data_IF_158190564856
#
_entry.id   IF_158190564856
#
_cell.length_a   1.000
_cell.length_b   1.000
_cell.length_c   1.000
_cell.angle_alpha   90.00
_cell.angle_beta   90.00
_cell.angle_gamma   90.00
#
_symmetry.space_group_name_H-M   'P 1'
#
loop_
_entity.id
_entity.type
_entity.pdbx_description
1 polymer ?
#
# COMPACT_ATOMS: atom_id res chain seq x y z
N UNK A 1 -36.97 -17.11 -10.35
CA UNK A 1 -35.67 -18.03 -10.34
C UNK A 1 -34.89 -17.01 -10.60
N UNK A 2 -33.37 -16.19 -10.29
CA UNK A 2 -32.66 -15.38 -11.04
C UNK A 2 -31.22 -15.89 -11.58
N UNK A 3 -30.85 -15.77 -12.83
CA UNK A 3 -28.96 -16.21 -13.48
C UNK A 3 -28.04 -14.87 -12.54
N UNK A 4 -27.56 -15.57 -11.83
CA UNK A 4 -26.44 -14.49 -11.20
C UNK A 4 -24.88 -15.20 -11.52
N UNK A 5 -24.30 -14.19 -12.73
CA UNK A 5 -23.35 -14.34 -13.24
C UNK A 5 -22.17 -13.77 -11.88
N UNK A 6 -20.98 -14.74 -11.26
CA UNK A 6 -20.37 -13.99 -10.61
C UNK A 6 -19.36 -13.90 -11.18
N UNK A 7 -17.86 -13.01 -11.42
CA UNK A 7 -16.72 -13.15 -11.58
C UNK A 7 -15.80 -13.19 -10.01
N UNK A 8 -15.05 -13.66 -9.73
CA UNK A 8 -14.22 -13.55 -8.21
C UNK A 8 -12.32 -13.25 -9.10
N UNK A 9 -11.97 -12.03 -8.91
CA UNK A 9 -10.91 -11.19 -9.06
C UNK A 9 -9.63 -10.99 -7.60
N UNK A 10 -8.76 -12.02 -7.29
CA UNK A 10 -7.86 -11.84 -6.26
C UNK A 10 -6.58 -11.07 -7.05
N UNK A 11 -6.83 -9.90 -6.17
CA UNK A 11 -5.44 -8.62 -6.85
C UNK A 11 -4.60 -9.10 -6.47
N UNK A 12 -4.32 -10.00 -5.30
CA UNK A 12 -2.83 -10.22 -4.74
C UNK A 12 -1.88 -11.45 -5.30
N UNK A 13 -0.65 -11.31 -5.74
CA UNK A 13 -0.06 -12.91 -6.06
C UNK A 13 0.32 -14.47 -5.40
N UNK A 14 0.28 -13.61 -3.77
CA UNK A 14 0.50 -14.18 -2.54
C UNK A 14 -0.37 -15.69 -2.38
N UNK A 15 -1.83 -15.76 -3.31
CA UNK A 15 -2.89 -16.92 -2.50
C UNK A 15 -3.29 -17.68 -3.41
N UNK A 16 -2.00 -18.42 -4.61
CA UNK A 16 -2.72 -19.45 -5.71
C UNK A 16 -3.35 -20.53 -5.28
N UNK A 17 -4.58 -20.53 -5.96
CA UNK A 17 -5.41 -21.57 -5.32
C UNK A 17 -6.64 -21.62 -4.38
N UNK A 18 -6.24 -20.36 -3.76
CA UNK A 18 -7.71 -19.75 -2.95
C UNK A 18 -8.68 -19.93 -3.81
N UNK A 19 -9.85 -20.32 -2.90
CA UNK A 19 -11.76 -20.71 -3.67
C UNK A 19 -12.43 -19.12 -2.66
N UNK A 20 -13.08 -18.28 -3.47
CA UNK A 20 -14.24 -18.01 -3.10
C UNK A 20 -15.28 -18.47 -2.67
N UNK A 21 -15.37 -19.15 -1.38
CA UNK A 21 -17.32 -19.65 -0.76
C UNK A 21 -18.38 -18.75 -0.85
N UNK A 22 -19.21 -19.16 -1.93
CA UNK A 22 -20.71 -18.63 -1.96
C UNK A 22 -21.77 -19.55 -1.42
N UNK A 23 -22.24 -18.61 -0.33
CA UNK A 23 -23.19 -18.70 0.56
C UNK A 23 -24.89 -18.25 -0.29
N UNK A 24 -25.87 -19.16 0.33
CA UNK A 24 -26.99 -18.47 0.13
C UNK A 24 -27.97 -19.25 1.41
N UNK A 25 -29.07 -18.64 2.38
CA UNK A 25 -29.57 -19.20 3.91
C UNK A 25 -28.58 -19.93 4.27
N UNK A 26 -27.36 -19.50 4.32
CA UNK A 26 -26.43 -20.35 5.22
C UNK A 26 -25.57 -22.05 4.63
N UNK A 27 -26.29 -22.29 3.18
CA UNK A 27 -26.19 -23.25 2.62
C UNK A 27 -24.87 -22.92 1.98
N UNK A 28 -23.75 -23.75 1.63
CA UNK A 28 -22.50 -23.38 0.56
C UNK A 28 -23.43 -23.77 -1.07
N UNK A 29 -23.14 -22.54 -1.91
CA UNK A 29 -23.80 -22.94 -3.02
C UNK A 29 -22.75 -23.37 -4.00
N UNK A 30 -21.51 -22.72 -4.25
CA UNK A 30 -20.08 -22.75 -4.81
C UNK A 30 -18.85 -22.69 -4.50
N UNK A 31 -17.79 -23.44 -4.68
CA UNK A 31 -16.21 -22.56 -4.36
C UNK A 31 -15.90 -22.01 -6.32
N UNK A 32 -15.54 -20.72 -6.25
CA UNK A 32 -15.26 -20.07 -7.31
C UNK A 32 -13.46 -19.88 -7.21
N UNK A 33 -12.63 -20.56 -7.72
CA UNK A 33 -11.75 -20.18 -8.33
C UNK A 33 -11.54 -18.51 -8.73
N UNK A 34 -10.23 -18.02 -8.21
CA UNK A 34 -9.78 -16.47 -9.24
C UNK A 34 -9.86 -16.99 -10.56
N UNK A 35 -10.07 -15.92 -11.17
CA UNK A 35 -9.96 -15.68 -12.70
C UNK A 35 -11.23 -16.38 -13.44
N UNK A 36 -11.89 -17.23 -12.85
CA UNK A 36 -13.20 -17.77 -13.58
C UNK A 36 -14.35 -17.03 -13.25
N UNK A 37 -15.58 -17.33 -14.22
CA UNK A 37 -16.62 -16.59 -14.20
C UNK A 37 -17.50 -18.40 -13.83
N UNK A 38 -18.70 -17.87 -13.02
CA UNK A 38 -19.49 -19.07 -12.20
C UNK A 38 -20.41 -18.60 -12.45
N UNK A 39 -21.67 -19.10 -12.94
CA UNK A 39 -23.21 -18.69 -13.27
C UNK A 39 -24.26 -19.43 -12.05
N UNK A 40 -24.85 -19.27 -11.08
CA UNK A 40 -26.10 -19.19 -10.59
C UNK A 40 -27.20 -19.10 -10.65
N UNK A 41 -28.06 -20.01 -10.21
CA UNK A 41 -29.32 -20.20 -10.39
C UNK A 41 -29.94 -19.89 -8.63
N UNK A 42 -30.42 -18.41 -8.76
CA UNK A 42 -30.59 -18.33 -7.03
C UNK A 42 -32.48 -18.07 -6.82
N UNK A 43 -33.19 -18.26 -6.27
CA UNK A 43 -34.86 -18.13 -5.86
C UNK A 43 -34.72 -16.46 -5.67
N UNK A 44 -35.29 -15.96 -5.78
CA UNK A 44 -35.63 -14.44 -5.92
C UNK A 44 -35.78 -13.79 -4.07
N UNK A 45 -35.20 -13.21 -3.92
CA UNK A 45 -35.21 -12.20 -2.42
C UNK A 45 -34.33 -13.05 -1.35
N UNK A 46 -33.23 -13.94 -2.36
CA UNK A 46 -32.20 -14.46 -1.35
C UNK A 46 -31.05 -13.33 -1.68
N UNK A 47 -30.29 -13.25 -0.47
CA UNK A 47 -28.83 -12.64 -0.14
C UNK A 47 -28.09 -13.58 -0.62
N UNK A 48 -26.62 -13.47 -1.20
CA UNK A 48 -25.43 -13.96 -1.45
C UNK A 48 -24.43 -13.65 -0.38
N UNK A 49 -23.72 -14.35 0.45
CA UNK A 49 -23.02 -14.37 0.87
C UNK A 49 -21.58 -14.95 0.53
N UNK A 50 -20.00 -14.02 0.31
CA UNK A 50 -19.34 -14.41 -0.49
C UNK A 50 -18.33 -14.12 0.96
N UNK A 51 -17.59 -15.71 0.72
CA UNK A 51 -16.46 -15.83 2.16
C UNK A 51 -15.20 -16.23 1.83
N UNK A 52 -14.04 -15.45 1.68
CA UNK A 52 -12.72 -16.12 1.20
C UNK A 52 -11.79 -16.38 2.36
N UNK A 53 -11.77 -15.99 3.76
CA UNK A 53 -11.07 -16.77 5.01
C UNK A 53 -12.53 -15.78 6.30
N UNK A 54 -12.08 -16.07 7.55
CA UNK A 54 -13.30 -16.06 8.66
C UNK A 54 -13.44 -14.51 9.03
N UNK A 55 -12.29 -13.72 7.99
CA UNK A 55 -12.42 -12.24 8.63
C UNK A 55 -13.11 -11.91 7.35
N UNK A 56 -13.01 -12.38 6.30
CA UNK A 56 -13.36 -11.56 4.97
C UNK A 56 -14.47 -12.25 4.44
N UNK A 57 -15.56 -11.88 4.41
CA UNK A 57 -16.81 -11.97 4.19
C UNK A 57 -17.41 -10.70 3.34
N UNK A 58 -18.05 -10.37 2.24
CA UNK A 58 -19.01 -9.52 2.71
C UNK A 58 -20.43 -10.36 1.79
N UNK A 59 -21.49 -9.98 1.96
CA UNK A 59 -22.85 -10.05 1.75
C UNK A 59 -23.28 -9.03 0.88
N UNK A 60 -24.13 -9.40 -0.02
CA UNK A 60 -25.01 -8.63 -1.10
C UNK A 60 -26.75 -9.14 -1.46
N UNK A 61 -27.41 -8.09 -1.31
CA UNK A 61 -29.08 -8.19 -1.70
C UNK A 61 -28.88 -8.40 -2.58
N UNK A 62 -29.34 -9.41 -3.60
CA UNK A 62 -29.70 -9.18 -5.22
C UNK A 62 -30.92 -8.19 -5.50
N UNK A 63 -30.97 -7.48 -6.57
CA UNK A 63 -31.64 -6.28 -6.88
C UNK A 63 -33.04 -7.00 -7.41
N UNK A 64 -34.32 -6.68 -7.33
CA UNK A 64 -35.76 -7.82 -6.85
C UNK A 64 -36.06 -7.28 -8.21
N UNK A 65 -35.50 -6.57 -9.14
CA UNK A 65 -36.17 -5.96 -11.03
C UNK A 65 -35.32 -6.67 -11.89
N UNK A 66 -34.52 -7.08 -11.62
CA UNK A 66 -33.69 -7.76 -12.79
C UNK A 66 -33.52 -9.29 -12.64
N UNK A 67 -33.86 -10.12 -14.04
CA UNK A 67 -33.92 -11.97 -14.06
C UNK A 67 -32.50 -12.34 -14.20
N UNK A 68 -31.48 -10.92 -14.68
CA UNK A 68 -29.88 -11.77 -14.84
C UNK A 68 -29.21 -10.66 -13.89
N UNK A 69 -27.97 -11.14 -12.99
CA UNK A 69 -27.45 -10.03 -12.57
C UNK A 69 -26.07 -10.43 -12.44
N UNK A 70 -25.23 -9.17 -12.73
CA UNK A 70 -23.65 -9.47 -12.67
C UNK A 70 -22.95 -8.77 -11.46
N UNK A 71 -22.12 -10.02 -11.35
CA UNK A 71 -21.34 -9.33 -9.96
C UNK A 71 -20.05 -9.56 -9.94
N UNK A 72 -19.02 -8.58 -9.67
CA UNK A 72 -17.86 -8.77 -9.57
C UNK A 72 -17.52 -8.66 -7.95
N UNK A 73 -16.68 -9.60 -7.84
CA UNK A 73 -16.09 -9.69 -6.56
C UNK A 73 -14.57 -9.64 -6.52
N UNK A 74 -14.13 -8.78 -5.63
CA UNK A 74 -12.69 -8.65 -5.82
C UNK A 74 -11.97 -8.58 -4.36
N UNK A 75 -10.55 -8.55 -4.46
CA UNK A 75 -9.90 -8.10 -2.98
C UNK A 75 -9.65 -6.31 -3.07
N UNK A 76 -10.06 -5.55 -2.09
CA UNK A 76 -9.54 -4.82 -2.16
C UNK A 76 -8.59 -4.19 -1.20
N UNK A 77 -6.81 -4.76 -1.24
CA UNK A 77 -6.02 -3.95 -0.18
C UNK A 77 -4.90 -3.35 -1.38
N UNK A 78 -4.24 -2.25 -0.35
CA UNK A 78 -3.30 -1.90 -1.28
C UNK A 78 -2.22 -2.47 -0.97
N UNK A 79 -1.15 -2.56 -1.94
CA UNK A 79 0.19 -3.34 -1.62
C UNK A 79 1.36 -2.46 -1.70
N UNK A 80 0.49 -1.20 -0.88
CA UNK A 80 1.97 -0.50 -0.17
C UNK A 80 1.82 0.25 1.37
N UNK A 81 3.17 -0.40 1.83
CA UNK A 81 3.34 0.06 3.36
C UNK A 81 3.57 1.94 3.24
N UNK A 82 2.16 2.53 4.20
CA UNK A 82 1.81 1.25 5.78
C UNK A 82 0.03 1.42 5.09
N UNK A 83 -0.50 1.64 4.08
CA UNK A 83 -1.51 1.21 3.79
C UNK A 83 -2.22 -0.06 3.66
N UNK A 84 -1.49 -1.18 3.09
CA UNK A 84 -1.16 -2.27 3.35
C UNK A 84 -1.88 -2.54 5.36
N UNK A 85 -1.37 -2.10 6.13
CA UNK A 85 -1.39 -2.56 7.21
C UNK A 85 -2.80 -1.73 7.81
N UNK A 86 -3.06 -0.64 7.03
CA UNK A 86 -4.31 -0.09 7.12
C UNK A 86 -5.55 -0.71 6.94
N UNK A 87 -5.13 -1.37 5.99
CA UNK A 87 -6.29 -2.51 5.01
C UNK A 87 -6.64 -3.67 5.74
N UNK A 88 -5.65 -4.31 6.80
CA UNK A 88 -6.12 -4.85 7.57
C UNK A 88 -7.59 -4.94 8.75
N UNK A 89 -7.62 -3.83 8.99
CA UNK A 89 -9.17 -3.61 9.57
C UNK A 89 -10.35 -2.87 8.87
N UNK A 90 -10.17 -3.23 7.38
CA UNK A 90 -11.16 -2.77 6.73
C UNK A 90 -11.63 -4.31 6.37
N UNK A 91 -12.87 -3.72 5.37
CA UNK A 91 -13.87 -4.91 4.63
C UNK A 91 -12.92 -5.07 3.23
N UNK A 92 -12.19 -6.42 3.23
CA UNK A 92 -11.27 -6.37 2.14
C UNK A 92 -11.82 -7.24 0.94
N UNK A 93 -13.04 -7.81 1.29
CA UNK A 93 -13.43 -8.42 0.47
C UNK A 93 -14.92 -7.81 -0.02
N UNK A 94 -15.06 -7.07 -1.51
CA UNK A 94 -15.87 -5.70 -2.04
C UNK A 94 -16.55 -6.94 -3.10
N UNK A 95 -18.05 -6.93 -3.11
CA UNK A 95 -18.80 -7.49 -4.09
C UNK A 95 -19.57 -5.90 -4.63
N UNK A 96 -20.06 -6.33 -5.78
CA UNK A 96 -20.74 -5.34 -6.31
C UNK A 96 -21.24 -5.49 -7.43
N UNK A 97 -22.33 -5.04 -7.79
CA UNK A 97 -23.19 -5.21 -8.62
C UNK A 97 -23.18 -4.38 -9.95
N UNK A 98 -23.12 -4.72 -10.69
CA UNK A 98 -21.93 -4.31 -12.09
C UNK A 98 -22.85 -4.35 -13.54
N UNK A 99 -22.89 -3.89 -14.88
CA UNK A 99 -23.44 -4.13 -16.10
C UNK A 99 -22.41 -4.92 -16.66
N UNK A 100 -23.16 -5.69 -17.96
CA UNK A 100 -22.64 -6.90 -18.18
C UNK A 100 -21.82 -6.19 -18.63
N UNK A 101 -21.47 -5.21 -19.68
CA UNK A 101 -20.25 -4.42 -20.29
C UNK A 101 -19.20 -4.78 -19.26
N UNK A 102 -19.59 -3.95 -18.08
CA UNK A 102 -18.59 -3.69 -17.26
C UNK A 102 -17.74 -5.22 -16.71
N UNK A 103 -18.72 -6.37 -16.56
CA UNK A 103 -18.59 -7.67 -16.35
C UNK A 103 -17.97 -8.76 -17.26
N UNK A 104 -17.67 -8.23 -18.49
CA UNK A 104 -17.05 -8.77 -19.39
C UNK A 104 -15.97 -8.20 -19.57
N UNK A 105 -15.58 -6.92 -19.10
CA UNK A 105 -14.39 -5.81 -19.44
C UNK A 105 -13.89 -5.86 -18.34
N UNK A 106 -14.24 -6.59 -16.69
CA UNK A 106 -13.40 -6.44 -15.58
C UNK A 106 -12.45 -7.64 -15.49
N UNK A 107 -10.75 -6.87 -15.18
CA UNK A 107 -10.05 -8.13 -15.62
C UNK A 107 -9.23 -7.39 -14.42
N UNK A 108 -8.05 -8.18 -13.90
CA UNK A 108 -7.35 -8.15 -12.87
C UNK A 108 -6.46 -6.71 -13.00
N UNK A 109 -6.06 -6.25 -13.86
CA UNK A 109 -5.03 -5.14 -13.82
C UNK A 109 -5.75 -3.75 -13.66
N UNK A 110 -6.62 -4.05 -14.12
CA UNK A 110 -7.85 -2.69 -14.03
C UNK A 110 -7.99 -1.78 -12.53
N UNK A 111 -8.53 -3.17 -12.05
CA UNK A 111 -8.74 -3.29 -10.56
C UNK A 111 -7.63 -2.60 -9.83
N UNK A 112 -6.29 -3.73 -10.31
CA UNK A 112 -5.58 -3.24 -9.28
C UNK A 112 -4.49 -2.14 -9.87
N UNK A 113 -4.79 -1.56 -10.46
CA UNK A 113 -4.88 -0.14 -10.74
C UNK A 113 -5.02 0.98 -10.09
N UNK A 114 -6.61 0.64 -10.11
CA UNK A 114 -7.34 1.77 -9.12
C UNK A 114 -7.44 1.71 -8.02
N UNK A 115 -6.43 0.90 -7.32
CA UNK A 115 -7.13 0.78 -5.46
C UNK A 115 -5.09 1.02 -5.35
N UNK A 116 -4.22 0.64 -6.37
CA UNK A 116 -3.06 1.49 -5.52
C UNK A 116 -2.64 2.49 -6.80
N UNK A 117 -1.61 3.21 -5.92
CA UNK A 117 -1.36 4.72 -6.49
C UNK A 117 -0.31 4.57 -7.39
N UNK A 118 -0.16 4.76 -8.84
CA UNK A 118 0.82 4.70 -9.78
C UNK A 118 1.87 5.56 -9.55
N UNK A 119 3.01 5.23 -9.63
CA UNK A 119 4.48 6.18 -10.03
C UNK A 119 4.13 7.28 -10.79
N UNK A 120 3.85 8.45 -10.24
CA UNK A 120 3.91 9.20 -11.19
C UNK A 120 5.36 10.99 -11.37
N UNK A 121 6.33 9.78 -10.89
CA UNK A 121 7.81 10.51 -10.77
C UNK A 121 8.73 9.66 -11.03
N UNK A 122 9.92 9.96 -11.05
CA UNK A 122 10.98 9.62 -11.30
C UNK A 122 11.95 9.47 -9.64
N UNK A 123 12.00 8.09 -9.53
CA UNK A 123 12.78 7.94 -8.08
C UNK A 123 14.24 8.53 -7.94
N UNK A 124 14.79 9.48 -7.68
CA UNK A 124 16.20 10.10 -7.04
C UNK A 124 17.09 8.73 -6.56
N UNK A 125 17.97 8.07 -6.94
CA UNK A 125 18.49 7.09 -6.41
C UNK A 125 20.04 7.61 -5.00
N UNK A 126 20.18 9.15 -5.91
CA UNK A 126 20.99 9.60 -4.77
C UNK A 126 20.27 10.27 -3.56
N UNK A 127 18.96 10.33 -3.70
CA UNK A 127 18.25 10.86 -2.48
C UNK A 127 18.15 9.70 -1.42
N UNK A 128 17.81 8.23 -2.24
CA UNK A 128 17.39 6.75 -1.74
C UNK A 128 19.21 6.79 -0.92
N UNK A 129 19.74 6.55 -1.06
CA UNK A 129 21.36 6.53 -0.87
C UNK A 129 21.87 7.29 0.30
N UNK A 130 21.35 8.86 0.05
CA UNK A 130 22.02 9.77 1.11
C UNK A 130 21.33 9.22 2.43
N UNK A 131 19.88 9.36 2.59
CA UNK A 131 19.20 8.96 3.27
C UNK A 131 19.28 7.80 4.33
N UNK A 132 19.30 6.36 3.05
CA UNK A 132 20.42 5.40 4.02
C UNK A 132 21.47 5.41 4.40
N UNK A 133 22.13 5.85 4.34
CA UNK A 133 23.50 6.55 4.64
C UNK A 133 23.70 7.16 6.00
N UNK A 134 22.44 8.29 5.86
CA UNK A 134 22.24 8.94 7.05
C UNK A 134 21.54 8.10 8.40
N UNK A 135 20.40 7.49 7.52
CA UNK A 135 19.57 6.91 8.43
C UNK A 135 21.06 5.51 9.50
N UNK A 136 22.12 4.74 8.43
CA UNK A 136 23.14 3.99 9.24
C UNK A 136 23.88 4.56 10.11
N UNK A 137 24.30 6.20 10.20
CA UNK A 137 24.96 6.72 10.87
C UNK A 137 24.17 6.62 11.81
N UNK A 138 22.76 7.42 11.79
CA UNK A 138 22.15 7.64 13.43
C UNK A 138 22.04 6.24 13.95
N UNK A 139 21.76 5.07 13.47
CA UNK A 139 22.15 3.93 14.06
C UNK A 139 23.48 3.16 14.63
N UNK A 140 24.48 3.46 14.29
CA UNK A 140 25.40 3.21 14.47
C UNK A 140 26.63 4.16 15.76
N UNK A 141 26.09 5.41 15.02
CA UNK A 141 26.98 6.87 16.43
C UNK A 141 26.44 6.46 17.50
N UNK A 142 25.15 6.15 17.97
CA UNK A 142 25.01 5.51 19.60
C UNK A 142 25.79 4.88 20.29
N UNK A 143 26.49 3.66 19.74
CA UNK A 143 27.41 2.90 19.85
C UNK A 143 28.84 3.12 20.24
N UNK A 144 29.01 4.26 19.52
CA UNK A 144 30.47 4.54 19.75
C UNK A 144 30.43 5.87 20.46
N UNK A 145 29.90 7.00 20.67
CA UNK A 145 29.90 8.15 20.65
C UNK A 145 28.86 8.92 21.82
N UNK A 146 27.58 8.09 21.66
CA UNK A 146 26.34 8.06 23.53
C UNK A 146 26.76 7.63 24.11
N UNK A 147 28.24 7.22 24.49
CA UNK A 147 27.87 6.34 26.46
C UNK A 147 27.79 7.49 27.89
N UNK A 148 26.74 7.24 28.33
CA UNK A 148 25.92 7.80 29.08
C UNK A 148 25.03 8.79 28.90
N UNK A 149 24.41 8.87 28.16
CA UNK A 149 23.29 9.66 27.57
C UNK A 149 22.26 8.84 26.82
N UNK A 150 21.79 8.15 28.04
CA UNK A 150 20.21 6.86 27.49
C UNK A 150 19.37 7.44 26.59
N UNK A 151 18.95 8.55 26.99
CA UNK A 151 17.87 9.12 26.00
C UNK A 151 18.27 9.70 24.59
N UNK A 152 19.18 10.15 24.31
CA UNK A 152 19.68 10.71 23.21
C UNK A 152 20.44 9.58 22.44
N UNK A 153 21.20 8.45 22.80
CA UNK A 153 21.29 7.18 22.14
C UNK A 153 20.02 6.48 21.77
N UNK A 154 19.15 6.20 22.33
CA UNK A 154 18.04 5.31 22.61
C UNK A 154 17.22 5.90 21.49
N UNK A 155 17.17 7.20 20.97
CA UNK A 155 15.95 7.92 20.34
C UNK A 155 16.84 8.24 18.49
N UNK A 156 18.17 8.35 18.79
CA UNK A 156 18.87 8.23 17.92
C UNK A 156 18.62 6.92 16.85
N UNK A 157 19.30 5.79 18.00
CA UNK A 157 18.92 4.38 17.11
C UNK A 157 17.58 4.14 16.49
N UNK A 158 16.23 4.77 17.49
CA UNK A 158 15.38 4.79 16.73
C UNK A 158 14.62 5.07 15.67
N UNK A 159 15.44 6.95 15.38
CA UNK A 159 15.15 7.04 14.09
C UNK A 159 16.35 6.93 12.95
N UNK A 160 17.39 6.45 13.37
CA UNK A 160 18.58 5.46 12.23
C UNK A 160 17.70 4.30 11.51
N UNK A 161 17.32 3.28 12.63
CA UNK A 161 16.53 2.20 12.91
C UNK A 161 15.21 1.87 11.48
N UNK A 162 14.57 2.53 12.00
CA UNK A 162 13.29 3.41 11.37
C UNK A 162 13.47 4.16 9.97
N UNK A 163 14.63 5.06 9.77
CA UNK A 163 14.93 5.34 8.33
C UNK A 163 15.76 4.60 8.07
N UNK A 164 16.15 3.63 8.08
CA UNK A 164 16.72 2.36 7.59
C UNK A 164 15.56 1.07 6.69
N UNK A 165 14.85 0.77 7.58
CA UNK A 165 13.43 0.49 6.96
C UNK A 165 12.62 1.24 6.21
N UNK A 166 12.64 2.35 6.27
CA UNK A 166 11.80 3.35 5.65
C UNK A 166 12.37 3.91 4.05
N UNK A 167 14.09 4.02 3.99
CA UNK A 167 14.28 4.03 3.09
C UNK A 167 14.76 2.49 2.49
N UNK A 168 14.40 1.00 2.84
CA UNK A 168 14.92 0.52 2.23
C UNK A 168 13.34 0.20 1.86
N UNK A 169 11.92 0.29 2.06
CA UNK A 169 10.89 0.15 1.76
C UNK A 169 10.07 1.04 0.56
N UNK A 170 10.88 2.12 0.64
CA UNK A 170 11.11 3.14 -0.66
C UNK A 170 11.54 2.64 -1.79
N UNK A 171 12.85 1.72 -1.84
CA UNK A 171 13.78 1.27 -2.96
C UNK A 171 12.49 -0.11 -3.49
N UNK A 172 11.71 -0.39 -2.08
CA UNK A 172 11.09 -2.19 -2.84
C UNK A 172 9.99 -1.11 -3.15
N UNK A 173 9.58 -0.67 -2.96
CA UNK A 173 7.84 0.20 -3.40
C UNK A 173 7.96 1.18 -4.97
N UNK A 174 9.09 0.72 -5.13
CA UNK A 174 9.33 1.78 -7.00
C UNK A 174 8.13 2.31 -6.95
N UNK A 175 7.00 1.77 -7.36
CA UNK A 175 5.68 1.63 -8.81
C UNK A 175 4.73 1.74 -7.55
N UNK A 176 4.66 2.06 -6.56
CA UNK A 176 3.62 2.10 -5.31
C UNK A 176 3.50 2.83 -4.43
N UNK A 177 4.03 4.34 -5.25
CA UNK A 177 4.06 5.61 -4.22
C UNK A 177 4.03 6.85 -5.46
N UNK A 178 3.18 7.82 -4.84
CA UNK A 178 3.18 9.24 -5.99
C UNK A 178 4.15 10.15 -5.16
N UNK A 179 4.69 11.24 -5.52
CA UNK A 179 5.51 12.16 -5.42
C UNK A 179 5.38 12.81 -4.62
N UNK A 180 3.92 13.22 -3.89
CA UNK A 180 3.31 13.53 -2.55
C UNK A 180 3.80 12.78 -1.63
N UNK A 181 3.61 11.79 -1.25
CA UNK A 181 4.30 10.70 -0.38
C UNK A 181 5.23 10.62 -0.46
N UNK A 182 6.33 10.15 -1.49
CA UNK A 182 7.66 10.20 -1.31
C UNK A 182 8.21 11.49 -0.85
N UNK A 183 7.71 12.32 -0.93
CA UNK A 183 7.88 13.78 -0.29
C UNK A 183 8.15 13.84 1.27
N UNK A 184 7.03 13.65 1.48
CA UNK A 184 6.88 13.72 2.60
C UNK A 184 7.29 12.87 3.64
N UNK A 185 7.71 11.64 3.05
CA UNK A 185 8.16 10.58 4.05
C UNK A 185 9.75 10.95 4.26
N UNK A 186 10.26 11.53 2.75
CA UNK A 186 11.53 12.12 3.21
C UNK A 186 12.29 13.55 4.12
N UNK A 187 11.15 14.23 4.01
CA UNK A 187 11.25 15.69 4.29
C UNK A 187 11.05 15.14 6.03
N UNK A 188 9.48 14.24 6.46
CA UNK A 188 10.24 13.41 7.99
C UNK A 188 10.96 12.95 8.83
N UNK A 189 11.68 12.20 7.71
CA UNK A 189 13.24 11.73 8.31
C UNK A 189 13.84 13.01 8.28
N UNK A 190 13.91 13.69 6.99
CA UNK A 190 15.01 15.42 7.12
C UNK A 190 15.19 15.96 8.26
N UNK A 191 13.34 16.08 8.71
CA UNK A 191 12.83 16.97 10.05
C UNK A 191 13.71 16.59 11.29
N UNK A 192 13.47 14.74 11.73
CA UNK A 192 13.82 14.32 12.70
C UNK A 192 15.42 14.47 12.53
N UNK A 193 15.96 14.46 11.41
CA UNK A 193 17.50 14.16 10.94
C UNK A 193 18.11 15.94 11.90
N UNK A 194 17.49 16.49 11.23
CA UNK A 194 18.06 18.24 11.31
C UNK A 194 17.65 18.15 13.24
N UNK A 195 16.37 17.89 14.02
CA UNK A 195 16.22 17.71 15.23
C UNK A 195 17.35 17.01 15.81
N UNK A 196 17.69 16.27 15.33
CA UNK A 196 18.67 14.90 16.70
C UNK A 196 20.20 15.89 15.99
N UNK A 197 20.54 16.53 14.72
CA UNK A 197 22.04 16.96 14.70
C UNK A 197 21.79 17.88 15.89
N UNK A 198 21.12 18.84 16.26
CA UNK A 198 20.98 20.15 17.37
C UNK A 198 21.13 19.58 18.30
N UNK A 199 20.35 18.60 18.71
CA UNK A 199 20.31 17.89 19.99
C UNK A 199 21.52 16.78 20.67
N UNK A 200 22.03 16.59 19.97
CA UNK A 200 23.10 15.41 19.69
C UNK A 200 24.67 16.19 20.36
N UNK A 201 25.24 15.77 21.05
CA UNK A 201 27.04 15.70 21.67
C UNK A 201 27.90 16.39 20.85
N UNK A 202 27.54 16.31 19.40
CA UNK A 202 28.39 15.56 18.06
C UNK A 202 29.67 17.04 18.15
N UNK A 203 30.92 17.06 17.69
CA UNK A 203 31.47 17.72 17.31
C UNK A 203 30.90 19.24 16.20
N UNK A 204 31.57 20.04 16.25
CA UNK A 204 30.91 20.91 15.19
C UNK A 204 30.90 20.42 13.67
N UNK A 205 32.20 20.11 13.55
CA UNK A 205 32.68 19.47 12.26
C UNK A 205 31.49 18.37 11.68
N UNK A 206 30.90 17.65 12.77
CA UNK A 206 29.79 16.46 12.07
C UNK A 206 28.64 17.14 12.07
N UNK A 207 28.63 18.05 13.11
CA UNK A 207 27.20 18.42 12.93
C UNK A 207 26.99 19.07 11.87
N UNK A 208 27.86 20.11 10.98
CA UNK A 208 27.82 20.55 9.77
C UNK A 208 27.41 19.94 8.73
N UNK A 209 28.86 19.16 8.60
CA UNK A 209 28.83 17.83 7.65
C UNK A 209 27.51 17.44 7.79
N UNK A 210 26.27 16.60 8.90
CA UNK A 210 25.16 16.04 8.66
C UNK A 210 24.16 17.00 8.10
N UNK A 211 24.28 18.57 8.75
CA UNK A 211 23.15 19.34 8.36
C UNK A 211 23.09 19.73 6.90
N UNK A 212 24.68 19.71 6.20
CA UNK A 212 25.23 19.88 4.64
C UNK A 212 24.30 18.65 4.10
N UNK A 213 24.67 17.33 4.53
CA UNK A 213 24.16 16.48 4.08
C UNK A 213 22.58 16.41 3.83
N UNK A 214 22.02 16.21 4.87
CA UNK A 214 20.59 16.32 5.13
C UNK A 214 19.82 17.58 4.16
N UNK A 215 20.75 18.92 4.50
CA UNK A 215 19.94 20.17 3.23
C UNK A 215 20.06 19.68 2.03
N UNK A 216 21.22 18.72 1.52
CA UNK A 216 21.03 18.64 -0.01
C UNK A 216 20.35 17.89 -0.17
N UNK A 217 19.84 16.91 0.49
CA UNK A 217 18.76 15.53 0.54
C UNK A 217 17.12 16.37 0.27
N UNK A 218 17.53 17.33 1.37
CA UNK A 218 16.01 18.18 1.31
C UNK A 218 15.99 18.89 -0.20
N UNK A 219 16.65 20.13 -0.28
CA UNK A 219 17.02 20.65 -1.89
C UNK A 219 16.58 19.57 -2.89
N UNK A 220 17.23 18.52 -3.60
CA UNK A 220 17.01 17.06 -3.95
C UNK A 220 15.68 17.15 -3.97
N UNK A 221 15.25 17.00 -2.93
CA UNK A 221 13.70 16.18 -2.85
C UNK A 221 12.42 17.90 -3.38
N UNK A 222 12.70 18.44 -2.79
CA UNK A 222 11.92 19.66 -3.18
C UNK A 222 11.76 19.81 -4.63
N UNK A 223 12.95 19.61 -5.57
CA UNK A 223 13.00 20.06 -6.66
C UNK A 223 12.46 19.13 -7.64
N UNK A 224 12.16 17.50 -6.90
CA UNK A 224 11.27 16.62 -8.03
C UNK A 224 10.04 17.24 -8.37
N UNK A 225 9.44 16.91 -10.04
CA UNK A 225 8.21 17.16 -10.01
C UNK A 225 7.59 15.57 -10.97
N UNK A 226 6.54 15.97 -11.09
CA UNK A 226 5.82 14.93 -11.68
C UNK A 226 5.93 14.91 -12.99
N UNK A 227 6.03 13.41 -13.45
CA UNK A 227 5.99 13.71 -14.94
C UNK A 227 4.84 13.82 -15.38
N UNK A 228 3.67 14.54 -15.12
CA UNK A 228 2.78 15.47 -15.80
C UNK A 228 3.29 16.64 -16.00
N UNK A 229 4.21 17.05 -15.08
CA UNK A 229 4.57 18.65 -15.18
C UNK A 229 6.00 18.70 -16.01
N UNK A 230 6.40 17.56 -16.22
CA UNK A 230 8.11 17.42 -16.74
C UNK A 230 7.32 17.40 -18.40
N UNK A 231 5.80 16.90 -18.81
CA UNK A 231 5.37 16.93 -20.17
C UNK A 231 4.70 18.20 -20.53
N UNK A 232 5.11 19.13 -20.13
CA UNK A 232 4.70 20.99 -20.50
C UNK A 232 5.70 20.97 -21.70
N UNK A 233 5.27 21.41 -23.10
CA UNK A 233 6.04 22.10 -23.88
C UNK A 233 6.96 23.29 -23.80
#
# INVERSE_FOLDING_TARGET
MKEVNIKFLFLLDCCVGARLRIRSGGKILARLPDGLTYTLQIPEGQSLTFTYSFPMRTTIQLPKDKDKVFIVVYYSVREYFPAILLDVFRKLLVAQVVSEEEFNQANREDYKKAINPSQDFEQNYAVLVIGFLLSLIYTFLPFNLLKGEENNRDLSFFIGVMGVIGFAMLIEQKKLINLKEYKARVLVFSALSIMLDIILPLSAFMKYTLLLATGLLVLRVLRMKAKREMKLP
#
